data_IF_210060926728
#
_entry.id   IF_210060926728
#
_cell.length_a   1.000
_cell.length_b   1.000
_cell.length_c   1.000
_cell.angle_alpha   90.00
_cell.angle_beta   90.00
_cell.angle_gamma   90.00
#
_symmetry.space_group_name_H-M   'P 1'
#
loop_
_entity.id
_entity.type
_entity.pdbx_description
1 polymer ?
#
# COMPACT_ATOMS: atom_id res chain seq x y z
N UNK A 1 30.83 -25.76 38.87
CA UNK A 1 30.22 -25.39 36.84
C UNK A 1 31.26 -25.24 36.56
N UNK A 2 32.11 -24.13 35.95
CA UNK A 2 33.08 -23.57 35.45
C UNK A 2 34.33 -24.11 35.22
N UNK A 3 34.72 -24.78 36.59
CA UNK A 3 35.96 -25.72 36.68
C UNK A 3 35.68 -26.88 35.82
N UNK A 4 34.88 -27.54 36.17
CA UNK A 4 34.27 -28.79 34.98
C UNK A 4 34.40 -28.67 33.61
N UNK A 5 33.85 -27.16 33.33
CA UNK A 5 33.64 -26.82 31.65
C UNK A 5 35.52 -26.73 31.56
N UNK A 6 35.96 -25.94 32.18
CA UNK A 6 37.49 -24.91 32.00
C UNK A 6 38.73 -26.90 32.17
N UNK A 7 38.26 -27.61 33.07
CA UNK A 7 39.64 -28.82 33.50
C UNK A 7 39.13 -29.76 32.88
N UNK A 8 38.23 -30.23 32.19
CA UNK A 8 37.50 -31.57 31.29
C UNK A 8 38.05 -31.58 29.84
N UNK A 9 39.32 -32.44 30.37
CA UNK A 9 39.54 -32.80 28.89
C UNK A 9 38.58 -33.85 27.75
N UNK A 10 37.35 -34.46 27.90
CA UNK A 10 36.87 -34.65 27.09
C UNK A 10 36.30 -33.61 26.13
N UNK A 11 36.55 -32.21 26.31
CA UNK A 11 35.50 -31.42 25.46
C UNK A 11 36.56 -30.86 24.60
N UNK A 12 36.31 -30.52 23.48
CA UNK A 12 36.40 -29.18 22.35
C UNK A 12 37.21 -28.26 22.38
N UNK A 13 38.05 -27.70 22.94
CA UNK A 13 38.56 -26.48 23.41
C UNK A 13 38.62 -25.48 22.30
N UNK A 14 37.90 -25.59 20.93
CA UNK A 14 36.89 -25.12 19.95
C UNK A 14 36.02 -24.43 20.06
N UNK A 15 34.70 -25.23 20.93
CA UNK A 15 33.80 -24.52 21.62
C UNK A 15 33.56 -24.19 22.33
N UNK A 16 34.88 -24.54 23.25
CA UNK A 16 34.93 -24.21 25.24
C UNK A 16 35.75 -23.90 25.71
N UNK A 17 36.24 -22.79 25.02
CA UNK A 17 37.21 -21.47 25.49
C UNK A 17 37.10 -20.95 26.64
N UNK A 18 37.83 -20.74 27.87
CA UNK A 18 37.81 -20.22 28.74
C UNK A 18 37.03 -18.98 28.79
N UNK A 19 37.51 -18.01 27.74
CA UNK A 19 37.38 -16.30 27.35
C UNK A 19 35.62 -16.70 27.25
N UNK A 20 35.60 -17.76 26.64
CA UNK A 20 33.85 -17.58 26.28
C UNK A 20 32.79 -18.52 26.89
N UNK A 21 33.25 -19.22 28.65
CA UNK A 21 32.46 -19.80 29.31
C UNK A 21 32.14 -18.52 30.18
N UNK A 22 33.24 -17.90 30.70
CA UNK A 22 33.01 -16.85 31.48
C UNK A 22 32.11 -15.43 31.43
N UNK A 23 32.48 -15.33 29.82
CA UNK A 23 31.47 -14.55 29.40
C UNK A 23 30.13 -14.85 29.32
N UNK A 24 30.39 -16.01 28.96
CA UNK A 24 28.44 -16.61 29.21
C UNK A 24 28.20 -16.56 30.34
N UNK A 25 28.67 -17.11 31.63
CA UNK A 25 28.51 -17.26 33.16
C UNK A 25 28.05 -15.77 33.67
N UNK A 26 28.91 -14.94 33.41
CA UNK A 26 28.85 -13.61 33.86
C UNK A 26 27.67 -12.81 33.11
N UNK A 27 27.20 -12.92 31.80
CA UNK A 27 25.67 -12.34 31.36
C UNK A 27 25.06 -13.24 31.84
N UNK A 28 25.15 -14.49 32.20
CA UNK A 28 23.52 -15.18 32.59
C UNK A 28 23.03 -14.66 34.27
N UNK A 29 24.35 -14.22 34.97
CA UNK A 29 24.17 -13.35 36.50
C UNK A 29 23.57 -12.48 36.56
N UNK A 30 24.11 -11.60 35.73
CA UNK A 30 23.42 -10.14 35.32
C UNK A 30 22.00 -10.33 34.95
N UNK A 31 21.73 -11.11 34.31
CA UNK A 31 20.19 -11.36 34.28
C UNK A 31 19.10 -11.65 35.19
N UNK A 32 19.67 -12.40 36.37
CA UNK A 32 18.78 -12.70 37.18
C UNK A 32 18.42 -11.80 38.26
N UNK A 33 19.18 -10.47 38.66
CA UNK A 33 18.27 -9.55 39.26
C UNK A 33 17.07 -8.62 38.84
N UNK A 34 16.81 -8.74 37.43
CA UNK A 34 15.77 -8.55 36.71
C UNK A 34 14.42 -8.76 37.00
N UNK A 35 13.36 -8.55 38.13
CA UNK A 35 11.86 -8.71 38.49
C UNK A 35 11.47 -8.90 37.07
N UNK A 36 10.41 -9.47 36.61
CA UNK A 36 9.61 -9.27 35.40
C UNK A 36 10.56 -9.27 34.19
N UNK A 37 11.46 -10.08 33.16
CA UNK A 37 12.34 -9.98 32.25
C UNK A 37 10.76 -10.52 31.04
N UNK A 38 10.48 -9.25 30.60
CA UNK A 38 10.00 -9.29 29.29
C UNK A 38 10.08 -10.59 28.44
N UNK A 39 9.31 -10.67 27.83
CA UNK A 39 9.80 -11.95 26.92
C UNK A 39 11.02 -11.61 25.85
N UNK A 40 11.47 -10.40 25.59
CA UNK A 40 12.61 -9.48 25.01
C UNK A 40 14.04 -9.86 25.19
N UNK A 41 13.75 -10.07 26.35
CA UNK A 41 14.86 -10.76 27.74
C UNK A 41 15.33 -11.78 26.88
N UNK A 42 14.49 -12.88 26.90
CA UNK A 42 14.90 -14.22 26.89
C UNK A 42 15.69 -14.59 25.50
N UNK A 43 15.77 -13.92 24.45
CA UNK A 43 16.26 -13.48 23.31
C UNK A 43 17.88 -13.56 23.77
N UNK A 44 17.98 -12.71 25.01
CA UNK A 44 19.65 -12.06 25.29
C UNK A 44 20.45 -13.54 25.80
N UNK A 45 19.68 -14.67 25.75
CA UNK A 45 20.91 -15.64 26.60
C UNK A 45 21.31 -16.63 25.56
N UNK A 46 22.54 -15.15 24.96
CA UNK A 46 23.38 -16.22 24.23
C UNK A 46 24.45 -16.63 25.15
N UNK A 47 24.89 -18.09 24.11
CA UNK A 47 25.44 -19.02 24.81
C UNK A 47 25.33 -20.15 25.76
N UNK A 48 23.98 -20.07 25.66
CA UNK A 48 23.20 -21.01 27.40
C UNK A 48 23.77 -22.37 26.48
N UNK A 49 23.42 -22.76 25.27
CA UNK A 49 23.54 -23.79 24.38
C UNK A 49 24.91 -24.64 25.43
N UNK A 50 25.98 -23.69 25.83
CA UNK A 50 27.35 -24.52 26.15
C UNK A 50 26.97 -25.05 27.55
N UNK A 51 26.07 -24.68 28.57
CA UNK A 51 25.55 -25.31 29.70
C UNK A 51 24.75 -26.11 29.56
N UNK A 52 24.23 -26.74 28.40
CA UNK A 52 22.80 -28.27 28.24
C UNK A 52 23.52 -28.89 28.17
N UNK A 53 23.26 -30.32 28.97
CA UNK A 53 23.58 -31.52 28.96
C UNK A 53 23.70 -32.19 27.80
N UNK A 54 22.55 -31.81 27.31
CA UNK A 54 22.12 -32.69 25.09
C UNK A 54 23.54 -31.90 24.48
N UNK A 55 23.75 -30.58 24.82
CA UNK A 55 24.66 -29.78 24.06
C UNK A 55 26.04 -30.55 24.08
N UNK A 56 26.53 -30.71 25.62
CA UNK A 56 27.31 -31.57 25.86
C UNK A 56 27.97 -32.81 25.52
N UNK A 57 26.59 -33.63 25.15
CA UNK A 57 26.95 -34.90 24.55
C UNK A 57 27.40 -35.15 22.97
N UNK A 58 26.41 -33.92 22.96
CA UNK A 58 26.48 -33.81 21.19
C UNK A 58 28.42 -34.15 20.38
N UNK A 59 28.59 -34.64 19.31
CA UNK A 59 29.82 -34.79 19.06
C UNK A 59 30.51 -33.45 18.33
N UNK A 60 29.83 -32.62 17.99
CA UNK A 60 30.39 -31.45 17.90
C UNK A 60 31.55 -31.17 19.21
N UNK A 61 31.23 -31.22 20.35
CA UNK A 61 31.49 -31.03 21.66
C UNK A 61 32.51 -31.44 22.33
N UNK A 62 32.34 -32.85 22.42
CA UNK A 62 33.12 -33.86 22.31
C UNK A 62 34.84 -34.04 21.93
N UNK A 63 35.94 -34.75 21.89
CA UNK A 63 36.60 -35.37 21.01
C UNK A 63 36.47 -36.82 21.15
N UNK A 64 37.20 -37.40 20.13
CA UNK A 64 36.98 -38.27 19.61
C UNK A 64 36.60 -39.74 20.64
N UNK A 65 35.89 -40.08 20.96
CA UNK A 65 35.77 -41.36 22.44
C UNK A 65 35.99 -40.31 23.83
N UNK A 66 35.57 -39.24 23.57
CA UNK A 66 35.32 -38.45 24.89
C UNK A 66 34.19 -38.43 25.36
N UNK A 67 33.91 -39.03 26.77
CA UNK A 67 32.44 -39.06 27.94
C UNK A 67 32.26 -37.24 28.43
N UNK A 68 30.50 -37.35 28.06
CA UNK A 68 30.51 -35.92 28.23
C UNK A 68 30.52 -35.95 30.08
N UNK A 69 30.90 -34.68 30.90
CA UNK A 69 30.80 -33.72 32.17
C UNK A 69 29.35 -33.85 32.62
N UNK A 70 28.96 -34.78 33.88
CA UNK A 70 27.59 -35.08 34.32
C UNK A 70 27.81 -34.17 35.39
N UNK A 71 26.59 -33.11 35.61
CA UNK A 71 26.68 -32.50 36.43
C UNK A 71 24.69 -31.42 36.61
N UNK A 72 23.74 -32.29 37.68
CA UNK A 72 22.68 -31.75 37.75
C UNK A 72 22.45 -30.05 37.43
N UNK A 73 23.57 -29.13 36.89
CA UNK A 73 22.92 -27.71 36.78
C UNK A 73 22.75 -28.26 35.12
N UNK A 74 23.43 -29.09 34.41
CA UNK A 74 23.33 -29.27 32.79
C UNK A 74 22.19 -29.68 32.41
N UNK A 75 21.29 -30.79 32.94
CA UNK A 75 20.11 -31.01 33.33
C UNK A 75 18.55 -30.17 33.33
N UNK A 76 19.56 -29.14 35.00
CA UNK A 76 17.94 -28.06 34.38
C UNK A 76 18.43 -27.05 33.57
N UNK A 77 19.56 -26.32 32.97
CA UNK A 77 19.79 -25.99 32.31
C UNK A 77 18.88 -26.28 30.70
N UNK A 78 18.98 -27.43 30.43
CA UNK A 78 18.05 -28.15 29.15
C UNK A 78 16.54 -27.91 29.31
N UNK A 79 16.32 -28.27 30.84
CA UNK A 79 14.79 -27.99 31.25
C UNK A 79 14.41 -27.11 31.28
N UNK A 80 15.44 -25.86 31.62
CA UNK A 80 14.95 -24.28 31.44
C UNK A 80 14.74 -23.73 30.15
N UNK A 81 15.50 -24.02 28.94
CA UNK A 81 15.67 -23.90 27.67
C UNK A 81 14.60 -24.48 27.00
N UNK A 82 14.11 -25.75 27.50
CA UNK A 82 12.63 -26.06 27.09
C UNK A 82 11.34 -25.25 27.22
N UNK A 83 11.44 -25.17 28.67
CA UNK A 83 10.82 -23.97 29.38
C UNK A 83 10.55 -22.83 28.52
N UNK A 84 11.70 -22.30 27.85
CA UNK A 84 11.93 -20.89 27.48
C UNK A 84 11.56 -20.43 26.55
N UNK A 85 11.46 -22.17 25.84
CA UNK A 85 11.15 -22.36 23.68
C UNK A 85 9.26 -21.90 24.03
N UNK A 86 8.72 -22.83 24.73
CA UNK A 86 7.28 -23.50 25.16
C UNK A 86 7.06 -21.65 25.91
N UNK A 87 7.17 -20.81 26.65
CA UNK A 87 6.72 -19.79 27.05
C UNK A 87 7.20 -18.70 25.79
N UNK A 88 7.83 -18.58 24.91
CA UNK A 88 8.13 -17.91 23.84
C UNK A 88 7.01 -18.29 22.74
N UNK A 89 6.50 -19.66 22.42
CA UNK A 89 5.96 -20.44 21.36
C UNK A 89 4.04 -19.61 21.89
N UNK A 90 4.02 -19.82 23.38
CA UNK A 90 2.82 -19.29 23.46
C UNK A 90 2.58 -17.72 23.60
N UNK A 91 4.02 -17.39 24.07
CA UNK A 91 3.80 -15.66 23.46
C UNK A 91 4.00 -15.27 22.33
N UNK A 92 4.39 -15.82 21.13
CA UNK A 92 4.12 -15.64 19.89
C UNK A 92 2.71 -15.33 19.44
N UNK A 93 2.09 -16.83 19.63
CA UNK A 93 0.47 -17.11 19.55
C UNK A 93 -0.46 -16.16 19.98
N UNK A 94 0.30 -15.90 21.55
CA UNK A 94 -0.95 -14.73 21.80
C UNK A 94 -0.76 -13.10 21.26
N UNK A 95 0.70 -12.70 20.96
CA UNK A 95 0.90 -11.39 20.28
C UNK A 95 0.44 -11.51 18.86
N UNK A 96 0.46 -12.64 18.30
CA UNK A 96 -0.37 -12.57 17.09
C UNK A 96 -2.00 -12.34 17.51
N UNK A 97 -3.00 -12.66 17.96
CA UNK A 97 -4.18 -12.55 17.99
C UNK A 97 -4.65 -11.28 18.81
N UNK A 98 -3.33 -10.74 19.90
CA UNK A 98 -3.36 -9.42 20.35
C UNK A 98 -3.26 -8.30 19.19
N UNK A 99 -2.37 -8.53 17.91
CA UNK A 99 -2.14 -7.55 16.99
C UNK A 99 -3.20 -7.52 16.01
N UNK A 100 -4.25 -8.57 15.65
CA UNK A 100 -5.26 -8.84 14.99
C UNK A 100 -6.44 -8.31 15.54
N UNK A 101 -6.74 -8.44 17.36
CA UNK A 101 -7.67 -7.32 17.96
C UNK A 101 -7.36 -5.98 17.90
N UNK A 102 -6.46 -6.03 18.32
CA UNK A 102 -5.60 -4.40 17.95
C UNK A 102 -6.06 -3.67 16.88
N UNK A 103 -6.07 -4.44 15.46
CA UNK A 103 -5.90 -3.79 14.67
C UNK A 103 -7.41 -3.39 14.23
N UNK A 104 -8.31 -4.79 14.24
CA UNK A 104 -9.70 -4.70 14.41
C UNK A 104 -10.31 -3.56 15.00
N UNK A 105 -9.68 -3.13 16.27
CA UNK A 105 -10.61 -2.34 17.06
C UNK A 105 -9.93 -0.73 16.44
N UNK A 106 -8.93 -0.85 16.23
CA UNK A 106 -8.35 0.51 15.62
C UNK A 106 -9.19 0.73 14.25
N UNK A 107 -9.47 -0.53 13.44
CA UNK A 107 -10.25 -0.29 12.17
C UNK A 107 -11.54 0.56 12.31
N UNK A 108 -12.14 0.54 13.89
CA UNK A 108 -13.52 0.51 14.14
C UNK A 108 -13.10 1.61 14.95
N UNK A 109 -12.65 1.62 15.68
CA UNK A 109 -12.54 2.82 16.78
C UNK A 109 -12.46 3.97 16.60
N UNK A 110 -10.99 4.49 15.43
CA UNK A 110 -10.59 4.96 14.67
C UNK A 110 -11.62 6.66 13.98
N UNK A 111 -12.32 5.80 13.22
CA UNK A 111 -13.37 6.55 12.56
C UNK A 111 -14.17 6.94 13.12
N UNK A 112 -14.46 6.05 14.51
CA UNK A 112 -15.82 6.69 15.67
C UNK A 112 -15.73 7.41 16.38
N UNK A 113 -14.16 7.81 16.74
CA UNK A 113 -13.76 8.70 17.18
C UNK A 113 -13.35 10.20 16.31
N UNK A 114 -13.04 10.06 15.31
CA UNK A 114 -12.54 10.96 14.33
C UNK A 114 -14.57 11.55 14.19
N UNK A 115 -15.01 11.12 13.78
CA UNK A 115 -16.76 11.36 13.50
C UNK A 115 -17.32 12.40 14.66
N UNK A 116 -16.96 11.58 15.93
CA UNK A 116 -17.57 11.93 17.12
C UNK A 116 -16.81 13.46 17.23
N UNK A 117 -15.73 13.84 17.03
CA UNK A 117 -14.77 15.04 17.17
C UNK A 117 -14.80 15.65 15.86
N UNK A 118 -15.81 15.27 14.67
CA UNK A 118 -15.28 16.24 13.75
C UNK A 118 -13.91 16.55 12.93
N UNK A 119 -13.00 15.60 12.90
CA UNK A 119 -11.94 15.71 12.19
C UNK A 119 -12.22 14.97 11.14
N UNK A 120 -11.33 15.42 9.72
CA UNK A 120 -10.88 14.87 8.82
C UNK A 120 -9.63 14.77 8.97
N UNK A 121 -8.78 13.92 8.04
CA UNK A 121 -7.28 14.07 7.48
C UNK A 121 -7.53 13.92 5.82
N UNK A 122 -6.86 14.04 5.19
CA UNK A 122 -6.50 13.92 3.85
C UNK A 122 -7.10 12.62 3.13
N UNK A 123 -6.26 11.32 4.10
CA UNK A 123 -6.89 10.21 3.43
C UNK A 123 -8.42 9.89 3.52
N UNK A 124 -9.12 10.79 4.84
CA UNK A 124 -10.50 10.13 4.93
C UNK A 124 -11.32 11.25 3.99
N UNK A 125 -11.07 12.04 2.98
CA UNK A 125 -11.61 12.62 2.48
C UNK A 125 -11.85 11.92 0.97
N UNK A 126 -10.63 11.16 0.29
CA UNK A 126 -10.63 10.30 -0.52
C UNK A 126 -11.15 8.74 -0.11
N UNK A 127 -11.37 8.23 0.81
CA UNK A 127 -11.50 7.44 1.20
C UNK A 127 -13.35 7.42 1.27
N UNK A 128 -13.77 8.65 1.72
CA UNK A 128 -15.17 9.05 2.12
C UNK A 128 -16.03 9.06 0.64
N UNK A 129 -15.15 9.81 0.03
CA UNK A 129 -15.55 9.71 -1.92
C UNK A 129 -15.55 8.61 -2.45
N UNK A 130 -14.51 7.36 -2.07
CA UNK A 130 -14.70 6.38 -2.81
C UNK A 130 -15.91 5.29 -1.83
N UNK A 131 -16.02 5.25 -1.04
CA UNK A 131 -16.93 4.76 0.09
C UNK A 131 -18.83 5.42 -0.50
N UNK A 132 -19.07 6.73 -1.46
CA UNK A 132 -20.17 7.11 -1.24
C UNK A 132 -19.97 7.10 -2.51
N UNK A 133 -19.30 6.41 -3.41
CA UNK A 133 -19.16 6.32 -5.09
C UNK A 133 -19.55 4.61 -4.78
N UNK A 134 -19.20 4.14 -4.14
CA UNK A 134 -19.67 2.74 -3.98
C UNK A 134 -21.52 2.87 -2.99
N UNK A 135 -21.55 3.27 -2.80
CA UNK A 135 -23.19 3.23 -2.32
C UNK A 135 -24.04 3.36 -2.97
N UNK A 136 -25.31 3.52 -2.50
CA UNK A 136 -26.70 3.65 -3.01
C UNK A 136 -27.04 4.82 -4.18
N UNK A 137 -26.52 5.92 -3.75
CA UNK A 137 -26.51 7.17 -4.17
C UNK A 137 -24.99 7.28 -4.94
N UNK A 138 -24.19 6.78 -5.34
CA UNK A 138 -23.14 6.54 -5.69
C UNK A 138 -22.88 6.92 -7.50
N UNK A 139 -24.06 6.46 -8.08
CA UNK A 139 -24.59 7.06 -9.75
C UNK A 139 -25.10 7.96 -9.84
N UNK A 140 -25.90 8.97 -8.90
CA UNK A 140 -26.47 10.33 -8.93
C UNK A 140 -25.22 11.21 -8.47
N UNK A 141 -24.35 10.84 -7.56
CA UNK A 141 -23.56 11.41 -7.39
C UNK A 141 -22.07 11.56 -8.32
N UNK A 142 -21.97 10.80 -9.28
CA UNK A 142 -21.14 10.42 -10.27
C UNK A 142 -21.45 11.70 -11.49
N UNK A 143 -22.90 11.00 -11.44
CA UNK A 143 -23.42 12.13 -12.83
C UNK A 143 -23.59 13.49 -12.48
N UNK A 144 -23.98 13.94 -10.92
CA UNK A 144 -23.51 15.29 -10.69
C UNK A 144 -21.96 15.79 -10.77
N UNK A 145 -21.23 15.09 -10.74
CA UNK A 145 -19.62 15.04 -10.60
C UNK A 145 -19.25 15.59 -12.01
N UNK A 146 -19.78 14.59 -13.05
CA UNK A 146 -19.75 14.75 -14.19
C UNK A 146 -20.33 15.75 -15.29
N UNK A 147 -21.72 16.04 -14.67
CA UNK A 147 -22.19 17.63 -14.82
C UNK A 147 -21.48 18.83 -14.74
N UNK A 148 -21.00 19.37 -13.50
CA UNK A 148 -20.12 19.87 -12.90
C UNK A 148 -18.45 19.98 -13.79
N UNK A 149 -17.85 18.83 -14.44
CA UNK A 149 -16.98 18.79 -15.25
C UNK A 149 -16.84 17.92 -16.00
N UNK A 150 -17.36 18.19 -17.15
CA UNK A 150 -17.72 17.08 -18.15
C UNK A 150 -16.17 16.38 -19.01
N UNK A 151 -15.20 16.85 -18.55
CA UNK A 151 -13.56 16.12 -18.92
C UNK A 151 -12.65 16.04 -17.50
N UNK A 152 -11.75 15.24 -17.84
CA UNK A 152 -10.67 15.34 -16.55
C UNK A 152 -9.11 15.08 -16.97
N UNK A 153 -8.90 15.62 -16.38
CA UNK A 153 -7.12 15.83 -16.74
C UNK A 153 -6.41 15.47 -15.89
N UNK A 154 -5.65 14.47 -15.67
CA UNK A 154 -5.33 13.59 -14.58
C UNK A 154 -3.45 13.63 -14.80
N UNK A 155 -2.97 14.67 -14.34
CA UNK A 155 -1.37 14.88 -14.51
C UNK A 155 -0.46 14.10 -13.57
N UNK A 156 0.90 14.07 -13.77
CA UNK A 156 1.76 13.55 -12.84
C UNK A 156 1.30 12.05 -12.35
N UNK A 157 0.21 11.33 -13.40
CA UNK A 157 -0.43 9.78 -12.86
C UNK A 157 0.31 8.86 -12.45
N UNK A 158 1.88 9.05 -12.62
CA UNK A 158 2.15 7.74 -12.11
C UNK A 158 2.24 7.74 -10.25
N UNK A 159 2.56 9.32 -9.88
CA UNK A 159 2.25 9.32 -8.58
C UNK A 159 0.90 9.33 -7.95
N UNK A 160 0.08 8.52 -8.68
CA UNK A 160 -1.55 8.29 -8.27
C UNK A 160 -1.85 7.01 -7.06
N UNK A 161 -2.00 6.69 -6.26
CA UNK A 161 -2.36 5.71 -5.36
C UNK A 161 -4.13 4.72 -5.95
N UNK A 162 -4.27 3.81 -5.69
CA UNK A 162 -5.21 2.84 -5.99
C UNK A 162 -6.50 3.42 -6.08
N UNK A 163 -6.77 3.88 -4.66
CA UNK A 163 -8.14 4.81 -4.02
C UNK A 163 -8.18 5.98 -5.18
N UNK A 164 -7.67 6.85 -5.41
CA UNK A 164 -7.68 8.12 -6.28
C UNK A 164 -7.95 7.19 -7.62
N UNK A 165 -7.29 6.57 -8.40
CA UNK A 165 -7.79 5.59 -9.62
C UNK A 165 -8.99 5.35 -9.53
N UNK A 166 -9.68 4.63 -8.81
CA UNK A 166 -10.72 4.27 -8.48
C UNK A 166 -11.71 4.94 -8.54
N UNK A 167 -11.75 6.09 -7.85
CA UNK A 167 -12.40 7.29 -8.23
C UNK A 167 -12.72 7.92 -9.53
N UNK A 168 -11.88 8.27 -10.05
CA UNK A 168 -11.89 8.57 -11.44
C UNK A 168 -12.36 7.84 -12.40
N UNK A 169 -12.18 6.76 -12.26
CA UNK A 169 -12.44 5.02 -12.90
C UNK A 169 -14.39 5.38 -12.77
N UNK A 170 -14.19 5.00 -11.64
CA UNK A 170 -15.94 5.30 -10.87
C UNK A 170 -16.73 6.25 -11.92
N UNK A 171 -15.99 7.37 -11.63
CA UNK A 171 -17.13 8.54 -11.93
C UNK A 171 -16.85 8.49 -13.63
N UNK A 172 -15.96 8.43 -14.44
CA UNK A 172 -15.70 8.70 -16.20
C UNK A 172 -15.62 7.42 -16.70
N UNK A 173 -14.94 6.15 -16.11
CA UNK A 173 -15.41 5.06 -16.91
C UNK A 173 -16.52 5.07 -17.81
N UNK A 174 -16.47 4.82 -19.23
CA UNK A 174 -17.70 4.39 -19.71
C UNK A 174 -18.82 4.92 -19.90
N UNK A 175 -18.79 6.50 -19.47
CA UNK A 175 -19.74 7.61 -19.13
C UNK A 175 -19.66 8.28 -20.83
N UNK A 176 -18.81 8.06 -22.03
CA UNK A 176 -18.74 8.81 -22.86
C UNK A 176 -18.01 9.81 -22.64
N UNK A 177 -17.73 10.30 -21.95
CA UNK A 177 -17.08 11.49 -21.20
C UNK A 177 -15.15 11.66 -21.18
N UNK A 178 -14.57 12.34 -21.41
CA UNK A 178 -13.32 12.45 -21.88
C UNK A 178 -12.52 12.10 -20.71
N UNK A 179 -11.60 11.88 -20.24
CA UNK A 179 -10.72 11.37 -18.99
C UNK A 179 -9.55 11.12 -19.60
N UNK A 180 -8.72 11.88 -19.30
CA UNK A 180 -6.86 11.79 -19.85
C UNK A 180 -5.69 11.80 -18.69
N UNK A 181 -5.28 10.47 -18.91
CA UNK A 181 -3.90 10.56 -17.56
C UNK A 181 -2.71 11.08 -18.80
N UNK A 182 -1.83 11.41 -17.95
CA UNK A 182 -0.94 11.76 -18.24
C UNK A 182 0.54 11.86 -16.83
N UNK A 183 1.25 11.42 -17.32
CA UNK A 183 2.50 10.73 -16.92
C UNK A 183 3.45 9.77 -17.34
N UNK A 184 5.14 9.53 -16.12
CA UNK A 184 6.09 8.92 -16.31
C UNK A 184 6.50 8.09 -16.00
N UNK A 185 6.29 6.72 -16.06
CA UNK A 185 6.31 5.78 -15.22
C UNK A 185 8.07 5.76 -14.67
N UNK A 186 9.16 6.44 -15.70
CA UNK A 186 10.36 6.17 -15.08
C UNK A 186 10.78 7.40 -13.77
N UNK A 187 9.70 8.17 -13.09
CA UNK A 187 9.62 9.05 -12.58
C UNK A 187 9.02 8.37 -11.27
N UNK A 188 8.41 7.74 -11.71
CA UNK A 188 7.83 6.24 -9.89
C UNK A 188 8.55 6.77 -8.73
N UNK A 189 8.82 7.63 -8.50
CA UNK A 189 9.49 7.83 -6.74
C UNK A 189 9.03 7.66 -5.63
N UNK A 190 7.29 7.94 -5.68
CA UNK A 190 6.72 8.27 -4.09
C UNK A 190 6.25 6.74 -3.75
N UNK A 191 6.56 5.36 -4.34
CA UNK A 191 6.15 4.48 -3.36
C UNK A 191 5.71 4.29 -2.26
N UNK A 192 7.16 4.74 -1.57
CA UNK A 192 7.28 4.82 -0.04
C UNK A 192 5.64 5.58 0.59
N UNK A 193 4.85 6.20 -0.43
CA UNK A 193 3.93 7.09 0.33
C UNK A 193 2.40 6.67 -0.58
N UNK A 194 2.12 5.33 -1.28
CA UNK A 194 1.30 4.23 -1.46
C UNK A 194 1.06 4.95 -2.82
N UNK A 195 1.80 5.58 -3.60
CA UNK A 195 1.46 5.69 -5.04
C UNK A 195 2.00 4.25 -5.68
N UNK A 196 1.19 3.93 -6.59
CA UNK A 196 1.64 2.27 -7.02
C UNK A 196 1.69 2.05 -8.56
N UNK A 197 2.56 1.91 -8.93
CA UNK A 197 3.43 1.44 -10.43
C UNK A 197 2.15 0.31 -11.23
N UNK A 198 1.15 -0.43 -10.06
CA UNK A 198 0.64 -1.15 -11.21
C UNK A 198 -0.77 -0.73 -10.78
N UNK A 199 -1.17 0.50 -10.23
CA UNK A 199 -2.39 1.50 -10.69
C UNK A 199 -1.59 2.31 -11.91
N UNK A 200 -0.98 2.45 -12.21
CA UNK A 200 -0.32 2.79 -13.60
C UNK A 200 -0.89 1.50 -14.87
N UNK A 201 0.42 0.82 -14.27
CA UNK A 201 0.35 -0.34 -15.45
C UNK A 201 -1.66 -0.75 -16.04
N UNK A 202 -2.05 -0.82 -14.64
CA UNK A 202 -3.71 -1.47 -14.74
C UNK A 202 -4.33 0.18 -15.90
N UNK A 203 -4.33 0.81 -15.37
CA UNK A 203 -5.15 2.52 -16.15
C UNK A 203 -4.87 2.22 -17.36
N UNK A 204 -3.30 1.90 -17.63
CA UNK A 204 -2.92 1.73 -19.20
C UNK A 204 -3.44 0.80 -19.87
N UNK A 205 -3.56 -0.26 -19.85
CA UNK A 205 -4.90 -1.37 -19.99
C UNK A 205 -6.35 -1.20 -20.06
N UNK A 206 -6.40 -0.11 -19.18
CA UNK A 206 -8.47 0.32 -19.15
C UNK A 206 -8.23 1.62 -20.51
N UNK A 207 -7.08 2.21 -20.55
CA UNK A 207 -7.34 3.53 -21.63
C UNK A 207 -7.44 2.66 -22.98
N UNK A 208 -8.44 3.70 -23.69
CA UNK A 208 -8.36 3.54 -25.26
C UNK A 208 -7.46 3.48 -26.27
N UNK A 209 -6.42 4.52 -25.75
CA UNK A 209 -5.28 4.88 -26.89
C UNK A 209 -4.67 5.47 -25.66
N UNK A 210 -3.15 5.28 -26.19
CA UNK A 210 -1.40 5.70 -25.41
C UNK A 210 -0.87 6.46 -26.51
N UNK A 211 -0.54 7.60 -26.18
CA UNK A 211 0.41 8.87 -26.26
C UNK A 211 2.05 8.46 -25.33
N UNK A 212 2.79 9.14 -26.63
CA UNK A 212 4.02 9.44 -25.98
C UNK A 212 4.52 10.69 -26.14
N UNK A 213 4.92 11.42 -25.60
CA UNK A 213 6.24 12.70 -26.38
C UNK A 213 7.32 12.63 -26.34
N UNK A 214 8.43 11.96 -27.27
CA UNK A 214 9.59 11.84 -28.01
C UNK A 214 10.30 13.23 -27.74
N UNK A 215 9.75 14.45 -27.69
CA UNK A 215 10.49 15.38 -27.81
C UNK A 215 10.88 15.90 -26.47
N UNK A 216 12.15 16.08 -26.02
CA UNK A 216 12.60 17.01 -24.52
C UNK A 216 12.86 18.76 -24.38
N UNK A 217 12.11 19.67 -24.52
CA UNK A 217 12.28 20.97 -24.92
C UNK A 217 12.74 21.85 -23.50
N UNK A 218 13.02 21.01 -22.66
CA UNK A 218 13.71 21.64 -21.51
C UNK A 218 14.85 21.56 -21.28
N UNK A 219 15.24 20.49 -22.22
CA UNK A 219 17.35 20.73 -21.99
C UNK A 219 17.98 20.53 -23.31
N UNK A 220 18.98 21.24 -23.23
CA UNK A 220 19.99 21.24 -24.16
C UNK A 220 20.18 20.37 -24.50
N UNK A 221 20.47 19.24 -25.71
CA UNK A 221 21.21 17.88 -26.00
C UNK A 221 22.52 18.02 -25.62
N UNK A 222 21.81 16.97 -24.66
CA UNK A 222 23.10 16.48 -23.68
C UNK A 222 23.83 15.29 -24.82
N UNK A 223 25.44 15.69 -25.28
CA UNK A 223 26.36 15.41 -26.41
C UNK A 223 26.51 13.63 -25.78
N UNK A 224 26.62 13.27 -24.72
CA UNK A 224 26.47 11.95 -24.00
C UNK A 224 24.92 10.73 -24.41
N UNK A 225 23.51 11.84 -24.77
CA UNK A 225 22.42 10.78 -24.84
C UNK A 225 22.85 10.23 -26.41
N UNK A 226 23.38 10.66 -27.08
CA UNK A 226 23.54 10.22 -29.25
C UNK A 226 22.83 9.01 -29.01
N UNK A 227 23.72 7.99 -27.69
CA UNK A 227 23.89 6.35 -28.18
C UNK A 227 23.23 5.87 -27.48
N UNK A 228 21.68 6.25 -26.82
CA UNK A 228 21.02 5.51 -25.79
C UNK A 228 19.96 4.71 -26.68
N UNK A 229 20.00 3.58 -26.94
CA UNK A 229 18.46 2.78 -27.55
C UNK A 229 17.94 3.37 -26.85
N UNK A 230 16.35 3.77 -27.58
CA UNK A 230 15.49 3.93 -27.17
C UNK A 230 14.87 2.13 -26.52
N UNK A 231 14.48 1.96 -25.40
CA UNK A 231 13.77 1.43 -24.91
C UNK A 231 12.89 1.20 -25.93
N UNK A 232 11.96 0.54 -27.07
CA UNK A 232 11.47 0.23 -27.52
C UNK A 232 10.37 -1.15 -26.80
N UNK A 233 9.12 -0.27 -26.33
CA UNK A 233 8.27 -1.14 -25.49
C UNK A 233 7.51 -1.45 -27.24
N UNK A 234 7.04 -3.06 -27.57
CA UNK A 234 6.54 -3.13 -28.62
C UNK A 234 4.72 -3.27 -28.55
N UNK A 235 4.48 -2.05 -28.96
CA UNK A 235 3.06 -1.95 -29.57
C UNK A 235 3.09 -0.89 -30.26
N UNK A 236 2.78 -0.91 -31.56
CA UNK A 236 2.71 0.22 -32.37
C UNK A 236 1.65 1.47 -32.12
N UNK A 237 2.52 2.81 -31.92
CA UNK A 237 1.74 3.86 -31.75
C UNK A 237 1.71 4.74 -32.97
N UNK A 238 0.17 5.29 -33.08
CA UNK A 238 -0.59 5.95 -34.29
C UNK A 238 0.34 7.58 -34.00
N UNK A 239 0.62 8.06 -35.06
CA UNK A 239 0.96 9.25 -35.29
C UNK A 239 -0.51 10.31 -35.06
N UNK A 240 -0.33 11.45 -33.87
CA UNK A 240 -1.26 12.52 -33.99
C UNK A 240 -0.99 13.47 -35.59
N UNK A 241 -1.98 13.03 -36.15
CA UNK A 241 -2.26 14.19 -38.05
C UNK A 241 -3.48 14.95 -37.42
N UNK A 242 -3.23 16.36 -36.90
CA UNK A 242 -4.25 17.17 -36.86
C UNK A 242 -5.36 16.61 -38.19
N UNK A 243 -6.64 16.98 -38.10
CA UNK A 243 -7.28 16.99 -38.96
C UNK A 243 -8.23 16.06 -39.31
N UNK A 244 -9.00 15.41 -39.56
CA UNK A 244 -9.96 14.85 -40.14
C UNK A 244 -11.34 14.57 -39.02
N UNK A 245 -12.56 15.14 -39.57
CA UNK A 245 -13.98 14.77 -38.99
C UNK A 245 -14.15 13.41 -39.39
N UNK A 246 -14.40 12.66 -38.15
CA UNK A 246 -15.29 11.13 -38.29
C UNK A 246 -16.56 11.44 -38.57
N UNK A 247 -17.28 12.01 -40.25
CA UNK A 247 -18.45 11.98 -40.67
C UNK A 247 -18.39 10.43 -40.99
N UNK A 248 -19.41 9.75 -40.33
CA UNK A 248 -20.03 8.68 -41.09
C UNK A 248 -20.67 8.40 -42.31
N UNK A 249 -19.86 8.24 -43.39
CA UNK A 249 -20.48 7.95 -44.63
C UNK A 249 -21.08 6.84 -44.87
N UNK A 250 -22.43 7.19 -45.44
CA UNK A 250 -23.14 5.64 -45.57
C UNK A 250 -23.01 5.74 -47.12
N UNK A 251 -23.50 4.40 -48.14
CA UNK A 251 -23.23 4.16 -48.98
C UNK A 251 -23.88 5.04 -50.14
N UNK A 252 -23.83 5.56 -51.28
CA UNK A 252 -23.81 5.86 -52.35
C UNK A 252 -25.52 6.50 -52.95
N UNK A 253 -26.33 7.15 -53.40
CA UNK A 253 -27.62 7.36 -54.15
C UNK A 253 -27.77 6.75 -55.60
N UNK A 254 -28.71 6.29 -55.99
CA UNK A 254 -29.74 7.61 -56.58
C UNK A 254 -30.93 7.25 -57.03
N UNK A 255 -31.80 8.37 -57.93
CA UNK A 255 -31.86 10.28 -57.68
C UNK A 255 -33.30 10.07 -57.88
N UNK A 256 -33.76 11.36 -57.74
CA UNK A 256 -35.06 12.05 -58.48
C UNK A 256 -35.77 13.33 -57.45
N UNK A 257 -35.80 14.56 -58.01
CA UNK A 257 -36.74 15.46 -58.28
C UNK A 257 -36.79 16.69 -57.50
N UNK A 258 -36.58 17.90 -57.44
CA UNK A 258 -37.23 18.77 -57.28
C UNK A 258 -38.16 19.40 -56.56
N UNK A 259 -37.94 20.56 -55.54
CA UNK A 259 -38.42 21.60 -55.11
C UNK A 259 -39.53 21.86 -54.79
N UNK A 260 -40.39 22.89 -53.97
CA UNK A 260 -39.89 24.20 -53.21
C UNK A 260 -40.01 24.41 -51.90
N UNK A 261 -39.76 25.46 -50.69
CA UNK A 261 -39.71 26.15 -50.35
C UNK A 261 -41.16 25.98 -49.51
N UNK A 262 -41.69 26.73 -48.26
CA UNK A 262 -42.25 27.26 -47.37
C UNK A 262 -42.18 27.85 -46.15
N UNK A 263 -41.77 29.27 -46.10
CA UNK A 263 -42.12 30.09 -44.79
C UNK A 263 -41.98 30.25 -43.13
N UNK A 264 -41.15 30.59 -42.47
CA UNK A 264 -41.44 31.49 -41.74
C UNK A 264 -42.99 31.66 -41.33
N UNK A 265 -43.33 31.78 -39.82
CA UNK A 265 -43.86 33.00 -38.99
C UNK A 265 -44.12 32.75 -37.82
N UNK A 266 -43.81 33.37 -36.41
CA UNK A 266 -44.19 34.41 -35.66
C UNK A 266 -45.12 33.69 -35.12
N UNK A 267 -45.51 33.40 -33.60
CA UNK A 267 -44.79 35.37 -33.20
C UNK A 267 -45.38 35.24 -31.38
N UNK A 268 -44.72 35.50 -30.39
CA UNK A 268 -45.24 36.25 -29.21
C UNK A 268 -46.06 35.98 -28.72
N UNK A 269 -46.10 36.54 -27.41
CA UNK A 269 -46.04 37.55 -26.33
C UNK A 269 -46.74 37.52 -25.28
N UNK A 270 -45.75 38.07 -24.20
CA UNK A 270 -46.19 39.41 -23.27
C UNK A 270 -47.45 38.53 -22.16
N UNK A 271 -47.09 38.79 -20.78
CA UNK A 271 -47.38 39.25 -19.41
C UNK A 271 -47.09 39.12 -18.47
N UNK A 272 -46.45 39.82 -17.17
CA UNK A 272 -46.85 40.80 -16.61
C UNK A 272 -47.58 40.62 -15.54
N UNK A 273 -47.76 41.82 -14.31
CA UNK A 273 -47.64 41.70 -13.27
C UNK A 273 -47.57 40.62 -12.04
N UNK A 274 -46.69 40.98 -10.98
CA UNK A 274 -46.49 41.41 -9.96
C UNK A 274 -47.36 41.56 -8.41
N UNK A 275 -47.02 41.98 -7.81
CA UNK A 275 -47.36 42.20 -5.98
C UNK A 275 -46.84 41.08 -5.17
N UNK A 276 -45.87 41.47 -4.26
CA UNK A 276 -45.45 42.11 -3.63
C UNK A 276 -45.94 40.96 -1.84
N UNK A 277 -45.33 41.24 -0.85
CA UNK A 277 -44.85 40.13 0.15
C UNK A 277 -45.65 40.10 1.63
N UNK A 278 -45.74 38.72 2.43
CA UNK A 278 -46.36 38.33 3.61
C UNK A 278 -45.35 37.72 4.52
N UNK A 279 -45.31 38.12 5.21
CA UNK A 279 -44.42 38.39 6.77
C UNK A 279 -45.04 36.97 7.71
N UNK A 280 -44.47 36.90 9.01
CA UNK A 280 -44.74 36.92 10.12
C UNK A 280 -45.32 35.03 10.38
N UNK A 281 -44.75 33.94 11.18
CA UNK A 281 -44.58 34.06 12.54
C UNK A 281 -44.02 33.05 12.92
N UNK A 282 -43.14 32.77 13.95
CA UNK A 282 -43.17 31.48 15.10
C UNK A 282 -43.94 30.31 15.38
N UNK A 283 -43.12 29.03 16.02
CA UNK A 283 -42.56 29.22 17.36
C UNK A 283 -41.89 28.40 17.55
N UNK A 284 -40.56 27.64 18.22
CA UNK A 284 -40.39 26.19 19.25
C UNK A 284 -41.53 24.98 19.41
N UNK A 285 -40.52 23.55 18.84
CA UNK A 285 -40.79 22.69 20.39
C UNK A 285 -39.20 22.30 19.77
#
# INVERSE_FOLDING_TARGET
MEKLLLEDKSLKRTRYRPASILAGSDRWTSYWPVCGPGVWMLRKFKRLDRFQATVLADSGSLKKGGTPPSNPFFDACDAFVASLEELVSVYEQRYAVFRHRLLGFVMTELPARKAARQVQSFDDLLTQLSGALDGPSGQVLAEKIRSDYPAVLIDEFQDTDPVQYRIFWKIYQCSGQPMFMVGDPKQAIYSFRGADVFTYLGARQDAECGYTLDQNWRSTPDPRQRDQPALRAPGGYGRISAGRDCVSEGPAGAPGQALPDRERRRRSSTGHVDAGPGRIRETDT
#
